data_IF_577789291196
#
_entry.id   IF_577789291196
#
_cell.length_a   1.000
_cell.length_b   1.000
_cell.length_c   1.000
_cell.angle_alpha   90.00
_cell.angle_beta   90.00
_cell.angle_gamma   90.00
#
_symmetry.space_group_name_H-M   'P 1'
#
loop_
_entity.id
_entity.type
_entity.pdbx_description
1 polymer ?
#
# COMPACT_ATOMS: atom_id res chain seq x y z
N UNK A 1 6.65 -7.08 -22.90
CA UNK A 1 6.11 -5.70 -22.13
C UNK A 1 6.85 -5.80 -20.92
N UNK A 2 7.94 -5.09 -20.41
CA UNK A 2 8.66 -4.99 -19.46
C UNK A 2 8.75 -4.75 -17.97
N UNK A 3 7.46 -3.89 -18.44
CA UNK A 3 7.31 -2.68 -16.97
C UNK A 3 5.99 -2.66 -16.49
N UNK A 4 5.48 -3.23 -15.27
CA UNK A 4 4.47 -3.43 -14.74
C UNK A 4 3.91 -1.93 -14.56
N UNK A 5 4.38 -0.72 -14.47
CA UNK A 5 4.40 0.22 -14.04
C UNK A 5 3.39 0.93 -15.20
N UNK A 6 4.16 0.49 -16.46
CA UNK A 6 3.75 1.15 -17.73
C UNK A 6 1.88 -0.11 -17.98
N UNK A 7 2.10 -1.32 -17.54
CA UNK A 7 0.99 -1.84 -17.60
C UNK A 7 0.01 -0.96 -16.71
N UNK A 8 0.47 -1.22 -15.64
CA UNK A 8 -1.00 -0.17 -14.83
C UNK A 8 -1.48 1.09 -15.09
N UNK A 9 -0.46 1.72 -15.79
CA UNK A 9 -0.76 3.21 -16.57
C UNK A 9 -1.51 2.99 -17.53
N UNK A 10 -1.43 1.83 -18.79
CA UNK A 10 -1.89 1.82 -19.68
C UNK A 10 -3.43 1.17 -19.21
N UNK A 11 -3.63 0.21 -18.59
CA UNK A 11 -4.83 -0.52 -17.63
C UNK A 11 -5.59 0.76 -17.48
N UNK A 12 -5.21 1.68 -16.09
CA UNK A 12 -6.12 2.92 -15.89
C UNK A 12 -6.60 3.85 -17.00
N UNK A 13 -5.80 4.22 -18.04
CA UNK A 13 -5.93 4.83 -18.92
C UNK A 13 -7.17 4.32 -19.94
N UNK A 14 -6.86 3.09 -20.27
CA UNK A 14 -8.20 2.20 -21.21
C UNK A 14 -9.60 1.96 -19.77
N UNK A 15 -9.72 1.46 -19.09
CA UNK A 15 -10.41 1.84 -17.75
C UNK A 15 -11.05 2.57 -18.06
N UNK A 16 -11.05 4.12 -17.93
CA UNK A 16 -11.90 5.14 -17.98
C UNK A 16 -12.61 5.41 -19.21
N UNK A 17 -12.40 4.04 -20.34
CA UNK A 17 -13.37 4.27 -21.37
C UNK A 17 -14.82 3.74 -21.16
N UNK A 18 -14.67 2.96 -20.00
CA UNK A 18 -16.00 1.58 -19.64
C UNK A 18 -17.00 2.33 -19.46
N UNK A 19 -18.20 2.10 -19.70
CA UNK A 19 -19.48 2.63 -19.29
C UNK A 19 -19.72 2.23 -17.58
N UNK A 20 -20.46 3.25 -17.10
CA UNK A 20 -20.56 3.29 -15.77
C UNK A 20 -20.79 1.84 -14.84
N UNK A 21 -21.27 1.02 -15.20
CA UNK A 21 -21.87 -0.07 -14.53
C UNK A 21 -20.20 -0.78 -14.93
N UNK A 22 -19.97 -1.63 -15.60
CA UNK A 22 -18.56 -2.21 -16.16
C UNK A 22 -17.70 -1.53 -15.44
N UNK A 23 -17.51 0.11 -15.33
CA UNK A 23 -16.20 0.70 -14.52
C UNK A 23 -16.71 0.24 -12.98
N UNK A 24 -17.81 0.28 -12.03
CA UNK A 24 -17.82 -0.08 -10.95
C UNK A 24 -17.82 -1.40 -10.49
N UNK A 25 -18.04 -2.75 -11.72
CA UNK A 25 -17.23 -4.21 -11.36
C UNK A 25 -16.03 -4.45 -11.78
N UNK A 26 -15.34 -3.53 -12.50
CA UNK A 26 -14.21 -3.57 -12.71
C UNK A 26 -12.86 -2.92 -11.66
N UNK A 27 -13.83 -1.56 -11.17
CA UNK A 27 -13.32 -1.43 -9.75
C UNK A 27 -13.00 -2.01 -8.63
N UNK A 28 -14.27 -2.71 -8.21
CA UNK A 28 -14.34 -3.98 -7.46
C UNK A 28 -13.56 -5.17 -7.27
N UNK A 29 -13.61 -5.20 -8.90
CA UNK A 29 -12.03 -6.83 -9.14
C UNK A 29 -10.91 -6.36 -9.08
N UNK A 30 -10.91 -5.09 -9.09
CA UNK A 30 -9.35 -4.58 -9.09
C UNK A 30 -8.85 -4.48 -7.77
N UNK A 31 -9.62 -3.80 -7.07
CA UNK A 31 -9.74 -3.23 -5.50
C UNK A 31 -9.49 -5.02 -5.00
N UNK A 32 -10.10 -5.96 -5.31
CA UNK A 32 -10.07 -7.50 -4.05
C UNK A 32 -8.87 -8.55 -4.99
N UNK A 33 -8.46 -7.99 -6.39
CA UNK A 33 -6.80 -9.26 -6.95
C UNK A 33 -6.68 -7.95 -6.14
N UNK A 34 -6.19 -7.10 -5.56
CA UNK A 34 -4.63 -6.00 -5.47
C UNK A 34 -4.90 -6.17 -3.58
N UNK A 35 -5.96 -6.80 -3.35
CA UNK A 35 -5.60 -7.17 -1.67
C UNK A 35 -5.23 -8.41 -1.61
N UNK A 36 -5.47 -9.55 -2.59
CA UNK A 36 -5.54 -11.27 -2.61
C UNK A 36 -3.43 -11.29 -2.52
N UNK A 37 -3.64 -12.80 -2.59
CA UNK A 37 -2.12 -13.14 -2.23
C UNK A 37 -1.21 -13.34 -4.04
N UNK A 38 -1.99 -12.51 -4.36
CA UNK A 38 -1.40 -12.76 -5.92
C UNK A 38 0.16 -11.77 -5.93
N UNK A 39 1.12 -12.11 -6.78
CA UNK A 39 2.30 -11.46 -6.92
C UNK A 39 1.85 -10.14 -7.93
N UNK A 40 2.55 -8.75 -7.49
CA UNK A 40 1.94 -7.90 -8.37
C UNK A 40 2.26 -8.32 -9.52
N UNK A 41 2.98 -8.69 -9.86
CA UNK A 41 2.73 -9.44 -11.86
C UNK A 41 1.74 -9.96 -12.19
N UNK A 42 1.13 -11.08 -11.50
CA UNK A 42 0.42 -11.76 -11.66
C UNK A 42 -0.96 -11.04 -11.78
N UNK A 43 -1.10 -10.28 -10.59
CA UNK A 43 -2.07 -9.22 -10.14
C UNK A 43 -2.89 -8.67 -11.70
N UNK A 44 -1.72 -7.38 -11.92
CA UNK A 44 -1.65 -6.59 -12.82
C UNK A 44 -1.87 -6.79 -14.29
N UNK A 45 -1.13 -8.23 -14.56
CA UNK A 45 -1.48 -8.63 -15.55
C UNK A 45 -2.83 -9.54 -15.80
N UNK A 46 -3.52 -10.38 -14.87
CA UNK A 46 -4.86 -10.38 -14.59
C UNK A 46 -5.99 -9.07 -15.01
N UNK A 47 -5.51 -8.21 -13.95
CA UNK A 47 -6.52 -6.87 -13.84
C UNK A 47 -6.04 -5.96 -15.48
N UNK A 48 -5.37 -6.72 -16.31
CA UNK A 48 -5.33 -6.19 -17.71
C UNK A 48 -6.11 -6.94 -18.55
N UNK A 49 -6.38 -8.32 -18.49
CA UNK A 49 -6.59 -9.47 -19.17
C UNK A 49 -8.13 -9.59 -18.96
N UNK A 50 -8.55 -9.05 -18.00
CA UNK A 50 -10.17 -9.08 -17.48
C UNK A 50 -10.32 -7.36 -18.32
N UNK A 51 -9.66 -6.31 -18.27
CA UNK A 51 -10.11 -4.82 -18.61
C UNK A 51 -10.26 -5.55 -20.09
N UNK A 52 -9.32 -6.26 -20.53
CA UNK A 52 -9.36 -6.41 -22.50
C UNK A 52 -10.84 -6.85 -22.61
N UNK A 53 -10.95 -8.00 -21.55
CA UNK A 53 -12.97 -8.99 -21.80
C UNK A 53 -14.14 -8.30 -21.63
N UNK A 54 -13.66 -6.77 -20.69
CA UNK A 54 -14.91 -5.92 -20.22
C UNK A 54 -15.17 -5.25 -21.32
N UNK A 55 -13.95 -4.58 -22.35
CA UNK A 55 -13.98 -3.98 -23.46
C UNK A 55 -14.46 -4.61 -24.85
N UNK A 56 -14.08 -6.17 -24.92
CA UNK A 56 -14.76 -6.43 -25.84
C UNK A 56 -16.06 -6.76 -25.63
N UNK A 57 -17.20 -7.33 -24.56
CA UNK A 57 -18.05 -7.48 -24.16
C UNK A 57 -18.72 -5.76 -24.23
N UNK A 58 -18.48 -4.70 -23.97
CA UNK A 58 -19.15 -3.34 -24.28
C UNK A 58 -19.06 -3.16 -26.12
N UNK A 59 -17.65 -3.95 -26.45
CA UNK A 59 -17.61 -3.44 -28.04
C UNK A 59 -18.73 -3.93 -28.94
N UNK A 60 -18.99 -5.66 -28.68
CA UNK A 60 -19.93 -6.55 -29.12
C UNK A 60 -21.76 -6.37 -28.45
N UNK A 61 -21.89 -5.62 -27.43
CA UNK A 61 -22.90 -5.21 -26.75
C UNK A 61 -23.66 -6.22 -26.29
N UNK A 62 -22.40 -7.20 -25.41
CA UNK A 62 -22.46 -8.35 -24.88
C UNK A 62 -22.69 -7.87 -23.10
N UNK A 63 -23.26 -8.06 -22.58
CA UNK A 63 -23.47 -8.01 -20.70
C UNK A 63 -21.95 -9.15 -20.34
N UNK A 64 -21.15 -8.56 -19.38
CA UNK A 64 -20.28 -8.96 -18.83
C UNK A 64 -20.42 -9.92 -17.68
N UNK A 65 -21.73 -10.11 -17.84
CA UNK A 65 -22.06 -11.35 -16.95
C UNK A 65 -22.26 -12.56 -17.16
N UNK A 66 -21.99 -12.42 -18.28
CA UNK A 66 -22.03 -13.39 -19.20
C UNK A 66 -20.75 -14.14 -19.43
N UNK A 67 -20.03 -13.35 -19.27
CA UNK A 67 -17.94 -13.61 -18.81
C UNK A 67 -17.97 -14.19 -18.00
N UNK A 68 -18.41 -13.42 -16.68
CA UNK A 68 -17.46 -12.97 -15.27
C UNK A 68 -18.79 -14.16 -14.16
N UNK A 69 -19.66 -14.47 -14.79
CA UNK A 69 -21.06 -14.93 -14.30
C UNK A 69 -21.90 -14.20 -13.76
N UNK A 70 -22.42 -14.48 -12.33
CA UNK A 70 -23.67 -13.59 -11.76
C UNK A 70 -23.09 -13.84 -10.19
N UNK A 71 -21.23 -13.62 -9.88
CA UNK A 71 -20.67 -13.56 -8.97
C UNK A 71 -19.21 -13.38 -8.99
N UNK A 72 -19.06 -11.80 -9.32
CA UNK A 72 -18.01 -11.50 -9.60
C UNK A 72 -16.55 -11.76 -8.83
N UNK A 73 -16.96 -11.72 -7.27
CA UNK A 73 -16.64 -12.54 -6.28
C UNK A 73 -15.75 -13.59 -6.33
N UNK A 74 -16.59 -14.82 -6.76
CA UNK A 74 -16.53 -16.07 -6.86
C UNK A 74 -15.47 -16.30 -8.27
N UNK A 75 -15.51 -15.41 -9.28
CA UNK A 75 -14.76 -15.29 -10.46
C UNK A 75 -13.27 -14.75 -9.91
N UNK A 76 -13.27 -13.90 -8.90
CA UNK A 76 -11.81 -13.30 -8.56
C UNK A 76 -11.36 -14.55 -8.13
N UNK A 77 -11.87 -15.35 -7.17
CA UNK A 77 -11.59 -16.14 -5.89
C UNK A 77 -10.97 -17.50 -7.36
N UNK A 78 -11.70 -17.68 -7.86
CA UNK A 78 -11.19 -18.55 -9.08
C UNK A 78 -9.52 -18.38 -10.03
N UNK A 79 -9.78 -17.08 -10.19
CA UNK A 79 -8.22 -16.16 -10.74
C UNK A 79 -7.09 -16.64 -9.21
N UNK A 80 -7.32 -16.16 -8.59
CA UNK A 80 -6.69 -16.40 -6.97
C UNK A 80 -6.13 -18.11 -6.84
N UNK A 81 -7.21 -19.11 -6.85
CA UNK A 81 -6.66 -20.09 -7.16
C UNK A 81 -5.70 -20.43 -7.78
N UNK A 82 -5.97 -20.40 -9.61
CA UNK A 82 -5.18 -20.70 -10.37
C UNK A 82 -3.79 -20.51 -10.22
N UNK A 83 -3.07 -19.66 -9.47
CA UNK A 83 -2.14 -18.93 -9.32
C UNK A 83 -1.48 -19.77 -7.57
N UNK A 84 -2.80 -20.44 -7.05
CA UNK A 84 -1.85 -20.37 -5.53
C UNK A 84 -1.32 -21.36 -5.42
N UNK A 85 -0.73 -22.42 -5.92
CA UNK A 85 0.36 -23.20 -6.21
C UNK A 85 1.62 -23.09 -5.69
N UNK A 86 1.97 -21.38 -5.56
CA UNK A 86 3.30 -20.68 -4.65
C UNK A 86 3.19 -20.42 -3.64
N UNK A 87 2.27 -20.13 -2.35
CA UNK A 87 2.58 -19.78 -1.01
C UNK A 87 3.37 -18.92 -0.21
N UNK A 88 4.43 -19.30 -1.08
CA UNK A 88 6.29 -18.63 -0.53
C UNK A 88 6.87 -18.27 -0.88
N UNK A 89 7.24 -17.36 -1.95
CA UNK A 89 7.80 -16.97 -2.79
C UNK A 89 8.74 -15.87 -1.68
N UNK A 90 10.49 -16.03 -2.23
CA UNK A 90 11.30 -15.06 -2.17
C UNK A 90 10.76 -13.68 -2.52
N UNK A 91 10.23 -13.65 -3.58
CA UNK A 91 9.83 -12.43 -4.16
C UNK A 91 9.05 -11.82 -3.27
N UNK A 92 7.85 -12.27 -2.84
CA UNK A 92 6.63 -11.79 -1.80
C UNK A 92 7.13 -11.12 -0.33
N UNK A 93 8.59 -12.03 -0.12
CA UNK A 93 9.19 -11.65 1.06
C UNK A 93 9.53 -9.87 1.04
N UNK A 94 10.43 -10.16 -0.43
CA UNK A 94 11.62 -8.90 -0.93
C UNK A 94 10.66 -7.64 -0.66
N UNK A 95 9.90 -8.18 -1.37
CA UNK A 95 8.64 -6.65 -1.61
C UNK A 95 7.77 -6.45 -0.68
N UNK A 96 7.51 -7.12 0.53
CA UNK A 96 6.62 -6.81 1.90
C UNK A 96 8.05 -6.04 2.56
N UNK A 97 9.47 -6.39 2.36
CA UNK A 97 10.12 -5.77 3.53
C UNK A 97 10.62 -4.40 2.71
N UNK A 98 10.50 -4.29 0.88
CA UNK A 98 10.25 -3.33 0.89
C UNK A 98 9.75 -2.16 0.70
N UNK A 99 8.47 -2.52 1.14
CA UNK A 99 7.28 -1.75 1.50
C UNK A 99 7.42 -1.27 2.44
N UNK A 100 7.82 -2.31 3.72
CA UNK A 100 8.21 -1.72 4.97
C UNK A 100 9.02 -0.62 5.48
N UNK A 101 10.18 -0.94 4.85
CA UNK A 101 11.33 -0.24 4.88
C UNK A 101 11.13 1.13 4.25
N UNK A 102 10.23 1.59 3.37
CA UNK A 102 10.19 2.39 2.27
C UNK A 102 9.02 3.54 3.37
N UNK A 103 8.13 2.53 4.05
CA UNK A 103 7.45 3.00 5.18
C UNK A 103 8.03 3.78 5.83
N UNK A 104 8.83 3.18 6.85
CA UNK A 104 9.71 3.93 8.03
C UNK A 104 10.67 4.74 7.33
N UNK A 105 11.28 5.25 6.43
CA UNK A 105 12.15 5.80 5.75
C UNK A 105 11.27 7.43 5.21
N UNK A 106 9.62 7.06 4.98
CA UNK A 106 8.98 8.26 4.98
C UNK A 106 8.23 8.76 5.94
N UNK A 107 7.66 8.49 6.99
CA UNK A 107 7.38 8.62 8.40
C UNK A 107 8.71 9.33 9.23
N UNK A 108 9.79 8.75 8.94
CA UNK A 108 10.85 9.27 9.50
C UNK A 108 11.79 10.65 8.86
N UNK A 109 11.33 10.54 7.39
CA UNK A 109 11.64 12.14 6.84
C UNK A 109 10.70 13.07 6.97
N UNK A 110 8.75 12.52 7.62
CA UNK A 110 8.06 13.53 8.27
C UNK A 110 8.49 14.29 9.62
N UNK A 111 9.13 12.90 10.60
CA UNK A 111 9.35 13.54 11.86
C UNK A 111 10.30 14.44 11.59
N UNK A 112 11.76 14.22 10.82
CA UNK A 112 12.59 14.73 10.53
C UNK A 112 11.74 16.44 10.20
N UNK A 113 11.25 16.71 9.23
CA UNK A 113 11.12 17.41 8.79
C UNK A 113 9.87 18.39 9.67
N UNK A 114 9.08 17.78 10.59
CA UNK A 114 7.99 18.30 11.15
C UNK A 114 8.61 19.28 12.81
N UNK A 115 9.95 17.75 13.24
CA UNK A 115 10.45 18.40 14.78
C UNK A 115 11.80 18.96 14.57
N UNK A 116 12.52 19.07 13.17
CA UNK A 116 14.14 19.33 13.34
C UNK A 116 13.77 20.32 12.84
N UNK A 117 13.06 20.63 11.27
CA UNK A 117 13.39 22.01 10.80
C UNK A 117 12.87 23.10 11.01
N UNK A 118 12.09 23.46 11.77
CA UNK A 118 11.56 24.58 12.66
C UNK A 118 12.42 24.74 13.64
N UNK A 119 13.09 24.02 14.71
CA UNK A 119 14.15 24.20 15.42
C UNK A 119 15.28 24.39 14.50
N UNK A 120 15.79 23.78 13.65
CA UNK A 120 16.95 24.68 13.21
C UNK A 120 16.80 26.02 12.41
N UNK A 121 15.49 26.45 12.19
CA UNK A 121 15.15 28.18 11.96
C UNK A 121 15.21 28.79 12.99
N UNK A 122 15.07 28.42 13.73
CA UNK A 122 14.73 29.34 15.28
C UNK A 122 16.16 29.08 15.78
N UNK A 123 17.18 28.60 16.08
CA UNK A 123 18.46 28.44 16.43
C UNK A 123 19.57 28.68 15.51
N UNK A 124 19.03 28.64 14.26
CA UNK A 124 20.00 29.39 13.15
C UNK A 124 21.32 28.33 13.00
N UNK A 125 21.06 27.24 13.78
CA UNK A 125 22.30 26.25 13.78
C UNK A 125 22.14 24.75 13.48
N UNK A 126 22.68 24.74 12.33
CA UNK A 126 22.72 23.02 11.44
C UNK A 126 23.42 21.71 12.52
N UNK A 127 24.34 22.39 13.59
CA UNK A 127 24.53 21.29 14.52
C UNK A 127 23.78 20.93 15.83
N UNK A 128 22.47 20.98 15.50
CA UNK A 128 21.53 20.24 16.37
C UNK A 128 21.52 19.21 16.70
N UNK A 129 21.43 18.66 17.67
CA UNK A 129 21.57 17.03 17.92
C UNK A 129 19.76 16.63 17.51
N UNK A 130 19.63 15.82 17.06
CA UNK A 130 18.38 14.78 17.21
C UNK A 130 18.81 13.34 17.54
N UNK A 131 17.55 13.22 18.31
CA UNK A 131 17.08 12.13 19.15
C UNK A 131 16.28 11.02 18.80
N UNK A 132 16.84 9.94 18.71
CA UNK A 132 15.90 9.34 17.94
C UNK A 132 15.22 8.38 19.08
N UNK A 133 13.91 8.68 19.02
CA UNK A 133 13.12 8.40 19.95
C UNK A 133 12.72 6.84 20.11
N UNK A 134 12.06 6.49 21.28
CA UNK A 134 11.59 4.83 21.11
C UNK A 134 10.00 5.07 20.57
N UNK A 135 9.26 5.81 21.09
CA UNK A 135 7.96 6.03 20.76
C UNK A 135 7.68 6.17 19.16
N UNK A 136 8.61 6.90 18.51
CA UNK A 136 8.46 6.83 16.94
C UNK A 136 8.83 5.65 16.25
N UNK A 137 9.79 4.89 16.67
CA UNK A 137 9.89 3.38 16.52
C UNK A 137 8.31 2.91 16.68
N UNK A 138 7.69 2.77 17.72
CA UNK A 138 6.29 2.10 17.93
C UNK A 138 5.45 2.25 17.01
N UNK A 139 5.16 3.90 17.18
CA UNK A 139 4.04 4.30 16.03
C UNK A 139 4.45 4.32 14.64
N UNK A 140 5.87 3.88 14.07
CA UNK A 140 5.77 3.76 12.71
C UNK A 140 5.45 2.15 12.47
N UNK A 141 5.60 1.73 13.51
CA UNK A 141 4.99 -0.17 13.42
C UNK A 141 3.88 -0.22 13.24
N UNK A 142 3.18 0.27 13.96
CA UNK A 142 1.84 0.57 14.53
C UNK A 142 0.74 1.36 13.08
N UNK A 143 1.42 2.40 12.69
CA UNK A 143 0.76 3.35 11.52
C UNK A 143 1.01 2.30 10.25
N UNK A 144 2.03 1.26 9.97
CA UNK A 144 2.57 0.90 9.19
C UNK A 144 1.74 -0.59 9.07
N UNK A 145 1.09 -1.46 10.66
CA UNK A 145 -0.32 -2.44 10.45
C UNK A 145 -1.24 -1.85 10.03
N UNK A 146 -1.46 -0.41 10.50
CA UNK A 146 -2.80 -0.18 10.34
C UNK A 146 -3.00 0.09 9.22
N UNK A 147 -2.23 0.89 8.57
CA UNK A 147 -2.25 0.83 6.90
C UNK A 147 -2.23 -0.36 6.37
N UNK A 148 -1.90 -1.80 6.50
CA UNK A 148 -2.11 -3.11 5.93
C UNK A 148 -3.19 -3.41 6.14
N UNK A 149 -3.78 -3.54 7.14
CA UNK A 149 -5.36 -3.87 8.12
C UNK A 149 -6.40 -3.31 7.30
N UNK A 150 -5.89 -1.73 7.00
CA UNK A 150 -7.23 -0.75 5.93
C UNK A 150 -7.14 -1.35 4.97
N UNK A 151 -5.85 -1.39 3.87
CA UNK A 151 -5.59 -2.06 2.85
C UNK A 151 -6.38 -2.87 2.47
N UNK A 152 -5.95 -4.35 3.10
CA UNK A 152 -6.70 -5.16 3.08
C UNK A 152 -8.20 -5.33 3.47
N UNK A 153 -9.05 -4.56 4.40
CA UNK A 153 -10.35 -4.55 4.72
C UNK A 153 -10.92 -3.97 3.40
N UNK A 154 -10.66 -3.18 3.06
CA UNK A 154 -11.07 -2.06 1.32
C UNK A 154 -10.64 -3.39 0.46
N UNK A 155 -10.44 -3.93 -0.27
CA UNK A 155 -10.18 -5.36 -0.72
C UNK A 155 -11.28 -6.25 -0.92
N UNK A 156 -11.07 -6.74 0.29
CA UNK A 156 -11.88 -7.49 1.05
C UNK A 156 -13.50 -7.65 0.88
N UNK A 157 -14.01 -6.38 0.92
CA UNK A 157 -15.19 -5.71 1.03
C UNK A 157 -15.52 -5.09 0.12
N UNK A 158 -14.55 -5.04 -1.22
CA UNK A 158 -14.99 -4.88 -2.68
C UNK A 158 -15.99 -4.58 -3.22
N UNK A 159 -16.83 -6.14 -3.10
CA UNK A 159 -17.78 -6.40 -3.45
C UNK A 159 -18.94 -7.11 -2.36
N UNK A 160 -19.59 -5.76 -1.46
CA UNK A 160 -20.02 -6.23 -0.29
C UNK A 160 -20.87 -5.35 -0.41
N UNK A 161 -21.22 -4.52 -1.55
CA UNK A 161 -21.60 -2.94 -1.61
C UNK A 161 -23.22 -2.81 -1.10
N UNK A 162 -23.83 -3.90 -1.15
CA UNK A 162 -25.57 -3.77 -0.74
C UNK A 162 -25.81 -4.56 1.07
N UNK A 163 -24.75 -5.02 1.69
CA UNK A 163 -24.91 -5.53 2.79
C UNK A 163 -23.90 -4.57 3.63
N UNK A 164 -24.55 -3.01 3.93
CA UNK A 164 -23.78 -2.38 5.17
C UNK A 164 -23.64 -3.40 6.12
N UNK A 165 -22.91 -4.12 6.61
CA UNK A 165 -22.59 -4.56 8.29
C UNK A 165 -22.27 -3.18 8.42
N UNK A 166 -23.08 -2.40 8.97
CA UNK A 166 -22.58 -0.89 10.01
C UNK A 166 -22.22 -1.33 11.18
N UNK A 167 -22.39 -2.43 11.59
CA UNK A 167 -21.71 -2.93 12.68
C UNK A 167 -20.10 -3.46 12.97
N UNK A 168 -19.23 -3.66 11.69
CA UNK A 168 -18.37 -3.73 11.38
C UNK A 168 -17.73 -2.71 11.31
N UNK A 169 -18.35 -2.21 10.09
CA UNK A 169 -17.63 0.03 9.67
C UNK A 169 -17.43 0.28 11.08
N UNK A 170 -18.47 0.44 12.07
CA UNK A 170 -18.14 0.81 13.15
C UNK A 170 -16.97 0.71 13.94
N UNK A 171 -17.09 -1.10 14.08
CA UNK A 171 -15.42 -1.45 14.98
C UNK A 171 -14.76 -1.56 14.22
N UNK A 172 -14.37 -0.99 13.06
CA UNK A 172 -13.25 -0.52 12.24
C UNK A 172 -12.88 0.85 12.59
N UNK A 173 -14.37 1.50 12.44
CA UNK A 173 -14.02 3.16 12.54
C UNK A 173 -13.06 2.72 14.67
N UNK A 174 -14.23 2.67 15.19
CA UNK A 174 -13.74 2.59 16.67
C UNK A 174 -12.28 1.87 17.01
N UNK A 175 -12.03 0.92 16.19
CA UNK A 175 -10.30 0.21 16.30
C UNK A 175 -9.16 1.07 16.10
N UNK A 176 -9.47 2.05 14.49
CA UNK A 176 -8.95 3.20 14.37
C UNK A 176 -8.72 4.67 15.55
N UNK A 177 -9.65 4.79 16.32
CA UNK A 177 -9.96 5.57 17.40
C UNK A 177 -8.73 5.01 18.87
N UNK A 178 -9.42 3.69 19.01
CA UNK A 178 -8.48 3.76 20.20
C UNK A 178 -6.85 3.46 19.94
N UNK A 179 -6.69 3.00 18.22
CA UNK A 179 -5.26 3.14 18.13
C UNK A 179 -4.49 4.58 18.10
N UNK A 180 -5.37 5.54 17.59
CA UNK A 180 -4.75 6.62 17.78
C UNK A 180 -4.98 7.41 19.38
N UNK A 181 -5.70 6.56 19.97
CA UNK A 181 -5.55 7.11 21.64
C UNK A 181 -4.14 6.12 22.29
N UNK A 182 -4.00 5.03 21.79
CA UNK A 182 -2.79 4.62 22.48
C UNK A 182 -1.85 5.36 21.52
N UNK A 183 -1.71 5.81 20.40
CA UNK A 183 -0.01 6.12 20.01
C UNK A 183 -0.06 7.23 20.13
N UNK A 184 -0.94 8.33 21.25
CA UNK A 184 -1.09 9.38 21.72
C UNK A 184 -0.13 9.26 22.89
N UNK A 185 -1.05 8.23 23.63
CA UNK A 185 -0.34 7.81 25.28
C UNK A 185 1.06 6.92 25.26
N UNK A 186 1.17 6.60 24.20
CA UNK A 186 2.90 5.66 24.13
C UNK A 186 3.73 7.64 24.18
N UNK A 187 3.21 8.08 23.33
CA UNK A 187 4.30 9.36 22.88
C UNK A 187 4.34 9.91 24.53
N UNK A 188 3.21 10.13 24.86
CA UNK A 188 3.35 10.91 26.04
C UNK A 188 4.06 10.13 27.28
N UNK A 189 3.80 8.83 27.56
CA UNK A 189 4.54 8.21 28.20
C UNK A 189 5.99 7.37 27.91
N UNK A 190 6.80 7.32 26.76
CA UNK A 190 7.92 6.86 26.45
C UNK A 190 8.31 8.29 25.92
N UNK A 191 8.23 8.76 25.38
CA UNK A 191 8.83 10.53 24.68
C UNK A 191 10.46 10.70 25.46
N UNK A 192 10.58 9.94 27.08
CA UNK A 192 11.95 10.25 28.01
C UNK A 192 13.10 9.28 27.05
N UNK A 193 12.07 8.24 26.74
CA UNK A 193 13.31 7.09 26.23
C UNK A 193 14.05 7.39 24.71
N UNK A 194 15.39 7.90 25.02
CA UNK A 194 16.08 8.32 23.67
C UNK A 194 17.06 6.69 23.64
N UNK A 195 17.13 6.50 22.37
CA UNK A 195 17.47 5.19 21.99
C UNK A 195 19.23 5.56 21.72
N UNK A 196 19.34 6.91 21.05
CA UNK A 196 20.45 7.26 20.28
C UNK A 196 20.53 8.93 19.95
N UNK A 197 21.56 9.59 20.33
CA UNK A 197 21.73 11.04 20.25
C UNK A 197 23.00 11.12 18.97
N UNK A 198 22.05 11.91 17.93
CA UNK A 198 23.67 11.77 17.09
C UNK A 198 23.55 13.74 16.24
N UNK A 199 24.45 14.05 15.65
CA UNK A 199 24.04 15.08 14.94
C UNK A 199 23.30 15.09 13.63
N UNK A 200 22.27 15.85 13.25
CA UNK A 200 21.32 15.71 12.03
C UNK A 200 21.70 15.83 10.77
N UNK A 201 23.21 16.27 10.45
CA UNK A 201 23.48 15.90 9.36
C UNK A 201 24.18 14.48 8.66
N UNK A 202 24.75 13.65 9.68
CA UNK A 202 24.62 11.99 9.72
C UNK A 202 23.44 11.40 9.58
N UNK A 203 22.04 12.02 9.76
CA UNK A 203 20.85 11.30 9.73
C UNK A 203 20.52 11.41 8.31
N UNK A 204 20.60 12.77 8.39
CA UNK A 204 19.73 13.48 6.81
C UNK A 204 20.97 12.91 5.64
N UNK A 205 22.23 13.09 5.57
CA UNK A 205 22.82 11.82 4.70
C UNK A 205 22.60 10.30 5.00
N UNK A 206 22.51 9.73 5.48
CA UNK A 206 21.88 8.28 6.36
C UNK A 206 20.68 7.78 4.83
N UNK A 207 19.68 9.39 5.37
CA UNK A 207 17.96 8.93 4.40
C UNK A 207 18.37 8.91 3.00
N UNK A 208 19.25 10.19 2.99
CA UNK A 208 19.31 10.27 1.29
C UNK A 208 20.44 9.01 0.91
N UNK A 209 20.95 8.46 1.03
CA UNK A 209 21.59 7.35 0.84
C UNK A 209 20.70 6.20 1.21
N UNK A 210 20.20 5.72 1.78
CA UNK A 210 18.98 4.84 1.98
C UNK A 210 17.64 4.87 0.97
N UNK A 211 17.28 5.87 0.43
CA UNK A 211 16.82 6.46 -0.59
C UNK A 211 17.02 6.54 -1.79
N UNK A 212 18.67 6.34 -1.96
CA UNK A 212 19.57 6.25 -3.43
C UNK A 212 19.43 4.90 -3.50
N UNK A 213 19.49 3.46 -2.07
CA UNK A 213 19.79 2.28 -2.63
C UNK A 213 18.58 1.95 -2.87
N UNK A 214 17.38 1.98 -2.26
CA UNK A 214 15.77 1.81 -2.83
C UNK A 214 15.72 1.86 -4.47
N UNK A 215 16.14 3.05 -4.66
CA UNK A 215 15.82 3.60 -6.02
C UNK A 215 16.46 2.64 -6.77
N UNK A 216 18.00 2.46 -6.90
CA UNK A 216 18.74 1.63 -7.40
C UNK A 216 18.16 -0.30 -7.47
N UNK A 217 17.65 -0.10 -6.53
CA UNK A 217 17.06 -1.56 -6.24
C UNK A 217 15.53 -1.76 -6.65
N UNK A 218 15.16 -0.97 -6.85
CA UNK A 218 13.73 -0.64 -7.71
C UNK A 218 14.31 -0.79 -9.27
N UNK A 219 15.35 0.05 -9.79
CA UNK A 219 15.79 -0.02 -11.41
C UNK A 219 16.66 -1.45 -11.26
N UNK A 220 17.28 -2.15 -10.24
CA UNK A 220 17.82 -3.70 -10.42
C UNK A 220 16.58 -4.53 -11.09
N UNK A 221 15.87 -4.83 -10.14
CA UNK A 221 14.16 -5.02 -9.64
C UNK A 221 13.99 -5.39 -11.26
N UNK A 222 13.71 -4.37 -12.07
CA UNK A 222 13.37 -3.91 -13.15
C UNK A 222 14.19 -4.36 -14.60
N UNK A 223 15.35 -4.88 -13.87
CA UNK A 223 16.43 -5.20 -15.19
C UNK A 223 16.59 -6.75 -15.66
N UNK A 224 16.38 -7.31 -14.36
CA UNK A 224 16.20 -9.00 -14.72
C UNK A 224 14.68 -9.88 -14.62
N UNK A 225 14.11 -8.96 -15.34
CA UNK A 225 12.78 -9.30 -15.95
C UNK A 225 12.33 -8.65 -17.36
#
# INVERSE_FOLDING_TARGET
MNNIKELVKLTNKLSETLNDTNDEIFTNITCYLRASSLSERQCEESIQEILDMFLTAENNNESIENIIGNDPKEFCDEIIESYATKKFSKENVIVNLKIILNSFFILWTINIVFDYIPNMIRSKSLLLNYNFSLPFIINTLLITILSFGIFNYIGKTAFKQDDSNLNFDIKFILLYIIFMIISVLMWHKLNKIILFTTKIHYILIFVIISYLIIFLLQKYSLKQK
#
